data_IF_667324965193
#
_entry.id   IF_667324965193
#
_cell.length_a   1.000
_cell.length_b   1.000
_cell.length_c   1.000
_cell.angle_alpha   90.00
_cell.angle_beta   90.00
_cell.angle_gamma   90.00
#
_symmetry.space_group_name_H-M   'P 1'
#
loop_
_entity.id
_entity.type
_entity.pdbx_description
1 polymer ?
#
# COMPACT_ATOMS: atom_id res chain seq x y z
N UNK A 1 -63.89 -28.51 -17.18
CA UNK A 1 -63.26 -29.77 -16.12
C UNK A 1 -62.25 -30.09 -16.97
N UNK A 2 -60.60 -29.39 -16.79
CA UNK A 2 -59.78 -29.84 -15.51
C UNK A 2 -59.05 -31.02 -15.95
N UNK A 3 -57.85 -30.10 -16.94
CA UNK A 3 -56.64 -29.94 -16.67
C UNK A 3 -55.70 -30.40 -15.19
N UNK A 4 -55.53 -31.50 -14.86
CA UNK A 4 -54.65 -31.75 -14.23
C UNK A 4 -53.67 -33.00 -14.33
N UNK A 5 -52.42 -32.76 -15.09
CA UNK A 5 -51.79 -33.85 -14.91
C UNK A 5 -50.04 -33.51 -16.09
N UNK A 6 -49.72 -32.41 -15.73
CA UNK A 6 -48.47 -31.34 -16.11
C UNK A 6 -47.78 -30.87 -15.76
N UNK A 7 -47.72 -30.98 -14.02
CA UNK A 7 -47.26 -30.15 -13.44
C UNK A 7 -46.31 -31.38 -12.48
N UNK A 8 -46.01 -32.15 -12.83
CA UNK A 8 -44.99 -33.14 -11.26
C UNK A 8 -44.05 -33.75 -12.17
N UNK A 9 -43.29 -33.50 -13.63
CA UNK A 9 -42.48 -33.90 -13.94
C UNK A 9 -41.25 -32.73 -14.27
N UNK A 10 -41.53 -31.08 -14.08
CA UNK A 10 -40.77 -29.80 -13.98
C UNK A 10 -40.09 -29.59 -12.74
N UNK A 11 -40.23 -30.74 -11.43
CA UNK A 11 -39.89 -30.35 -10.15
C UNK A 11 -38.38 -30.53 -9.78
N UNK A 12 -37.31 -31.42 -10.32
CA UNK A 12 -36.32 -32.07 -9.76
C UNK A 12 -34.92 -31.74 -10.98
N UNK A 13 -35.18 -30.61 -11.92
CA UNK A 13 -33.79 -30.19 -12.29
C UNK A 13 -33.18 -29.34 -12.21
N UNK A 14 -33.79 -28.29 -11.04
CA UNK A 14 -33.18 -27.07 -11.17
C UNK A 14 -31.44 -27.66 -10.80
N UNK A 15 -30.48 -27.70 -11.29
CA UNK A 15 -29.42 -28.08 -11.25
C UNK A 15 -28.70 -27.28 -10.15
N UNK A 16 -28.89 -28.10 -9.32
CA UNK A 16 -27.14 -27.67 -7.83
C UNK A 16 -26.12 -27.68 -8.06
N UNK A 17 -25.60 -26.74 -8.94
CA UNK A 17 -24.17 -26.11 -8.62
C UNK A 17 -24.23 -25.58 -7.68
N UNK A 18 -24.93 -25.80 -6.50
CA UNK A 18 -24.46 -24.93 -5.60
C UNK A 18 -22.34 -25.46 -4.92
N UNK A 19 -22.05 -24.25 -4.59
CA UNK A 19 -20.99 -24.36 -4.10
C UNK A 19 -20.72 -25.36 -3.51
N UNK A 20 -20.10 -26.97 -4.05
CA UNK A 20 -19.69 -27.81 -2.24
C UNK A 20 -18.30 -27.17 -1.78
N UNK A 21 -18.37 -25.76 -0.56
CA UNK A 21 -17.90 -25.70 0.14
C UNK A 21 -17.59 -27.09 1.10
N UNK A 22 -16.13 -27.44 0.67
CA UNK A 22 -15.75 -28.32 2.09
C UNK A 22 -15.41 -27.85 3.14
N UNK A 23 -15.83 -28.80 4.13
CA UNK A 23 -15.20 -28.81 5.79
C UNK A 23 -14.41 -28.47 5.80
N UNK A 24 -13.28 -28.48 4.63
CA UNK A 24 -11.57 -27.74 5.58
C UNK A 24 -11.78 -26.06 5.51
N UNK A 25 -12.94 -26.16 4.24
CA UNK A 25 -12.78 -24.54 3.69
C UNK A 25 -13.39 -23.40 4.90
N UNK A 26 -14.09 -24.19 5.24
CA UNK A 26 -14.80 -23.35 5.84
C UNK A 26 -14.10 -23.04 7.56
N UNK A 27 -13.57 -24.14 8.11
CA UNK A 27 -12.78 -24.43 9.26
C UNK A 27 -11.76 -23.15 8.95
N UNK A 28 -10.77 -23.05 7.71
CA UNK A 28 -9.83 -22.19 7.51
C UNK A 28 -10.38 -20.88 7.57
N UNK A 29 -11.81 -20.54 6.77
CA UNK A 29 -12.37 -19.76 6.78
C UNK A 29 -12.86 -18.84 8.14
N UNK A 30 -12.97 -19.50 8.96
CA UNK A 30 -13.76 -19.50 10.53
C UNK A 30 -12.15 -19.08 11.11
N UNK A 31 -11.32 -19.67 10.71
CA UNK A 31 -9.67 -19.37 11.68
C UNK A 31 -9.31 -17.69 10.97
N UNK A 32 -9.45 -17.59 9.97
CA UNK A 32 -9.17 -16.52 9.39
C UNK A 32 -9.85 -14.85 9.45
N UNK A 33 -11.40 -15.23 10.11
CA UNK A 33 -12.51 -14.57 10.67
C UNK A 33 -12.01 -13.63 11.88
N UNK A 34 -11.52 -12.42 11.74
CA UNK A 34 -10.70 -11.34 13.18
C UNK A 34 -12.37 -11.28 13.74
N UNK A 35 -13.54 -11.20 13.94
CA UNK A 35 -14.55 -11.13 14.45
C UNK A 35 -15.11 -11.70 14.89
N UNK A 36 -15.17 -13.30 14.57
CA UNK A 36 -16.07 -14.26 15.26
C UNK A 36 -15.67 -15.74 14.86
N UNK A 37 -14.38 -15.65 14.32
CA UNK A 37 -13.37 -17.64 14.38
C UNK A 37 -13.28 -17.65 15.54
N UNK A 38 -13.47 -17.18 17.00
CA UNK A 38 -13.59 -17.76 18.37
C UNK A 38 -15.00 -18.23 18.62
N UNK A 39 -15.82 -18.07 18.15
CA UNK A 39 -17.02 -18.58 18.48
C UNK A 39 -17.25 -19.79 16.56
N UNK A 40 -16.93 -18.92 15.96
CA UNK A 40 -17.08 -20.05 14.40
C UNK A 40 -16.63 -21.74 14.46
N UNK A 41 -15.42 -21.48 15.42
CA UNK A 41 -14.84 -22.57 15.50
C UNK A 41 -15.14 -23.78 16.33
N UNK A 42 -15.40 -23.55 17.65
CA UNK A 42 -16.40 -23.99 18.83
C UNK A 42 -17.83 -24.77 18.15
N UNK A 43 -18.31 -23.76 17.17
CA UNK A 43 -19.46 -24.36 16.70
C UNK A 43 -19.37 -24.66 16.05
N UNK A 44 -18.20 -24.82 14.58
CA UNK A 44 -18.18 -25.95 13.96
C UNK A 44 -17.62 -27.19 14.65
N UNK A 45 -16.97 -27.12 15.15
CA UNK A 45 -16.19 -28.41 16.12
C UNK A 45 -17.70 -29.29 16.63
N UNK A 46 -18.34 -28.56 17.45
CA UNK A 46 -19.64 -29.38 18.12
C UNK A 46 -20.26 -29.78 17.01
N UNK A 47 -20.75 -29.00 15.94
CA UNK A 47 -21.78 -29.55 14.86
C UNK A 47 -21.08 -30.34 13.62
N UNK A 48 -19.90 -30.72 13.74
CA UNK A 48 -18.89 -31.76 12.91
C UNK A 48 -18.28 -33.05 13.45
N UNK A 49 -18.75 -32.82 14.87
CA UNK A 49 -18.28 -33.88 16.39
C UNK A 49 -18.11 -35.31 15.43
N UNK A 50 -18.98 -35.85 14.86
CA UNK A 50 -18.63 -37.03 13.99
C UNK A 50 -17.06 -37.18 13.47
N UNK A 51 -16.63 -36.34 12.83
CA UNK A 51 -15.23 -35.96 12.21
C UNK A 51 -14.26 -34.94 12.78
N UNK A 52 -13.23 -35.36 13.70
CA UNK A 52 -12.44 -34.10 14.38
C UNK A 52 -11.74 -33.51 12.89
N UNK A 53 -12.80 -31.82 13.96
CA UNK A 53 -11.92 -31.17 12.84
C UNK A 53 -10.71 -31.36 12.47
N UNK A 54 -9.98 -30.40 11.48
CA UNK A 54 -8.37 -30.31 11.29
C UNK A 54 -8.26 -28.65 11.94
N UNK A 55 -8.80 -28.65 13.35
CA UNK A 55 -8.26 -27.54 13.84
C UNK A 55 -7.01 -27.07 14.33
N UNK A 56 -6.24 -28.20 14.32
CA UNK A 56 -4.63 -28.37 14.16
C UNK A 56 -3.48 -28.25 13.07
N UNK A 57 -4.42 -28.22 11.63
CA UNK A 57 -3.66 -28.98 11.17
C UNK A 57 -2.78 -27.02 10.24
N UNK A 58 -1.80 -27.13 9.69
CA UNK A 58 -1.08 -25.57 9.45
C UNK A 58 -1.73 -24.91 8.59
N UNK A 59 -2.97 -25.39 7.54
CA UNK A 59 -3.72 -24.27 6.88
C UNK A 59 -4.56 -23.72 7.95
N UNK A 60 -5.11 -24.73 9.14
CA UNK A 60 -6.06 -23.53 9.59
C UNK A 60 -5.13 -22.61 10.38
N UNK A 61 -3.79 -22.98 11.16
CA UNK A 61 -3.15 -22.31 12.05
C UNK A 61 -2.29 -21.34 11.27
N UNK A 62 -1.99 -21.57 10.23
CA UNK A 62 -1.80 -20.16 9.32
C UNK A 62 -2.22 -19.22 9.31
N UNK A 63 -4.02 -19.05 8.68
CA UNK A 63 -4.91 -18.52 8.07
C UNK A 63 -5.14 -18.18 9.70
N UNK A 64 -5.49 -18.54 10.47
CA UNK A 64 -5.21 -18.02 12.12
C UNK A 64 -4.30 -16.94 12.13
N UNK A 65 -3.21 -17.41 12.13
CA UNK A 65 -1.90 -16.61 12.63
C UNK A 65 -2.50 -15.08 11.35
N UNK A 66 -2.41 -15.18 10.23
CA UNK A 66 -2.42 -14.23 9.31
C UNK A 66 -3.55 -13.16 9.45
N UNK A 67 -4.51 -13.38 10.19
CA UNK A 67 -5.78 -12.77 9.90
C UNK A 67 -6.72 -12.86 11.04
N UNK A 68 -6.48 -14.23 11.81
CA UNK A 68 -7.53 -14.51 13.11
C UNK A 68 -7.30 -13.30 13.82
N UNK A 69 -8.07 -12.88 14.89
CA UNK A 69 -7.73 -12.13 16.26
C UNK A 69 -7.13 -13.09 17.71
N UNK A 70 -6.70 -12.44 18.32
CA UNK A 70 -6.10 -12.92 19.20
C UNK A 70 -7.01 -13.83 20.57
N UNK A 71 -7.99 -13.96 20.21
CA UNK A 71 -9.35 -14.95 21.03
C UNK A 71 -9.12 -16.08 20.18
N UNK A 72 -9.28 -16.15 18.74
CA UNK A 72 -8.96 -17.05 17.62
C UNK A 72 -7.87 -17.85 18.28
N UNK A 73 -7.06 -17.04 18.07
CA UNK A 73 -5.43 -17.61 18.09
C UNK A 73 -5.22 -18.21 19.50
N UNK A 74 -5.84 -17.94 20.72
CA UNK A 74 -5.93 -18.21 22.01
C UNK A 74 -6.81 -19.40 22.19
N UNK A 75 -8.24 -19.68 21.32
CA UNK A 75 -8.67 -20.67 21.29
C UNK A 75 -7.73 -21.66 20.20
N UNK A 76 -7.34 -21.59 19.53
CA UNK A 76 -6.64 -22.92 19.00
C UNK A 76 -4.90 -23.43 19.28
N UNK A 77 -4.59 -22.31 20.04
CA UNK A 77 -2.98 -22.26 20.43
C UNK A 77 -2.66 -22.92 21.77
N UNK A 78 -4.21 -22.48 22.72
CA UNK A 78 -3.66 -22.26 24.26
C UNK A 78 -2.52 -21.48 24.67
N UNK A 79 -1.73 -22.82 26.00
CA UNK A 79 -0.46 -22.50 26.18
C UNK A 79 0.14 -23.38 25.69
N UNK A 80 0.10 -24.39 24.93
CA UNK A 80 0.95 -25.68 24.56
C UNK A 80 2.12 -24.53 23.50
N UNK A 81 3.22 -24.91 23.31
CA UNK A 81 4.37 -24.51 22.14
C UNK A 81 4.16 -25.18 20.89
N UNK A 82 4.46 -24.45 20.33
CA UNK A 82 3.90 -24.77 18.71
C UNK A 82 5.24 -25.81 18.64
N UNK A 83 4.70 -27.39 18.13
CA UNK A 83 5.98 -28.48 17.78
C UNK A 83 6.48 -28.26 16.79
N UNK A 84 6.76 -27.19 16.34
CA UNK A 84 7.69 -26.18 15.19
C UNK A 84 7.14 -25.05 14.57
N UNK A 85 7.27 -23.81 15.03
CA UNK A 85 6.62 -22.83 14.29
C UNK A 85 7.50 -23.04 12.83
N UNK A 86 6.64 -23.41 11.52
CA UNK A 86 7.34 -23.13 10.69
C UNK A 86 7.74 -21.83 9.81
N UNK A 87 8.69 -21.70 8.67
CA UNK A 87 9.05 -20.04 8.52
C UNK A 87 7.83 -19.82 7.70
N UNK A 88 6.96 -20.63 7.35
CA UNK A 88 5.32 -20.48 6.61
C UNK A 88 4.59 -19.57 7.78
N UNK A 89 4.38 -19.83 8.85
CA UNK A 89 3.66 -19.46 10.06
C UNK A 89 3.97 -18.57 10.65
N UNK A 90 5.76 -17.97 10.81
CA UNK A 90 6.03 -16.95 11.46
C UNK A 90 5.88 -15.94 10.29
N UNK A 91 5.87 -16.04 9.15
CA UNK A 91 5.26 -15.05 7.96
C UNK A 91 4.39 -14.94 7.72
N UNK A 92 3.27 -15.63 7.90
CA UNK A 92 1.75 -15.73 8.72
C UNK A 92 1.35 -15.08 9.52
N UNK A 93 1.89 -15.43 10.66
CA UNK A 93 2.50 -14.20 12.11
C UNK A 93 2.50 -12.84 11.84
N UNK A 94 3.26 -12.56 11.33
CA UNK A 94 3.70 -10.90 11.01
C UNK A 94 2.71 -10.38 10.03
N UNK A 95 2.29 -11.05 9.25
CA UNK A 95 1.61 -10.33 8.27
C UNK A 95 0.30 -9.95 9.73
N UNK A 96 -0.45 -10.70 10.30
CA UNK A 96 -1.24 -9.81 11.04
C UNK A 96 -1.37 -8.44 11.46
N UNK A 97 -1.93 -7.52 11.07
CA UNK A 97 -2.52 -6.15 11.37
C UNK A 97 -3.15 -5.98 12.81
N UNK A 98 -3.35 -7.02 13.74
CA UNK A 98 -3.50 -6.84 15.02
C UNK A 98 -2.04 -6.89 15.82
N UNK A 99 -1.62 -6.31 16.65
CA UNK A 99 -0.21 -5.90 17.24
C UNK A 99 -0.57 -6.81 18.35
N UNK A 100 -1.54 -6.98 19.08
CA UNK A 100 -1.66 -8.12 19.77
C UNK A 100 -1.56 -9.75 19.54
N UNK A 101 -1.97 -10.06 18.35
CA UNK A 101 -1.63 -11.40 18.02
C UNK A 101 -0.15 -11.53 17.69
N UNK A 102 0.73 -10.36 17.20
CA UNK A 102 1.96 -10.74 16.78
C UNK A 102 3.06 -10.57 17.89
N UNK A 103 2.47 -9.72 19.04
CA UNK A 103 2.99 -9.68 20.20
C UNK A 103 2.96 -10.91 21.10
N UNK A 104 1.61 -11.60 21.02
CA UNK A 104 1.66 -12.50 22.16
C UNK A 104 2.40 -14.16 20.89
N UNK A 105 2.52 -14.05 19.48
CA UNK A 105 3.13 -15.10 19.12
C UNK A 105 4.44 -14.84 18.99
N UNK A 106 5.16 -14.18 18.55
CA UNK A 106 6.25 -13.47 18.67
C UNK A 106 7.10 -13.45 20.41
N UNK A 107 6.49 -13.46 21.16
CA UNK A 107 6.75 -13.33 22.93
C UNK A 107 7.09 -15.33 23.26
N UNK A 108 6.99 -15.74 22.37
CA UNK A 108 6.89 -17.05 22.39
C UNK A 108 7.81 -17.99 21.87
N UNK A 109 8.93 -17.05 21.06
CA UNK A 109 10.01 -17.08 20.18
C UNK A 109 11.28 -16.46 20.39
N UNK A 110 12.45 -16.93 20.35
CA UNK A 110 14.04 -15.83 20.70
C UNK A 110 13.62 -15.06 19.13
N UNK A 111 13.71 -14.01 20.29
CA UNK A 111 14.51 -12.58 18.64
C UNK A 111 15.55 -12.82 17.62
N UNK A 112 16.21 -13.94 18.02
CA UNK A 112 17.39 -14.09 17.26
C UNK A 112 16.27 -14.91 16.10
N UNK A 113 15.51 -15.30 15.79
CA UNK A 113 14.35 -16.16 14.56
C UNK A 113 13.63 -14.69 14.21
N UNK A 114 13.72 -13.83 14.22
CA UNK A 114 13.20 -12.79 13.85
C UNK A 114 13.84 -12.20 12.37
N UNK A 115 13.78 -11.96 11.16
CA UNK A 115 14.57 -12.02 10.26
C UNK A 115 14.41 -10.98 9.36
N UNK A 116 14.60 -10.48 7.74
CA UNK A 116 14.00 -9.45 7.24
C UNK A 116 12.92 -10.05 6.34
N UNK A 117 12.91 -11.33 6.85
CA UNK A 117 11.27 -11.55 6.18
C UNK A 117 9.80 -11.24 6.51
N UNK A 118 10.47 -12.05 8.26
CA UNK A 118 9.23 -11.27 8.64
C UNK A 118 8.94 -9.91 9.22
N UNK A 119 9.72 -8.97 9.09
CA UNK A 119 10.06 -7.39 8.81
C UNK A 119 9.53 -7.15 8.08
N UNK A 120 9.71 -7.72 6.70
CA UNK A 120 8.95 -7.18 5.44
C UNK A 120 7.24 -7.79 5.44
N UNK A 121 7.23 -8.48 6.09
CA UNK A 121 5.79 -9.08 6.10
C UNK A 121 5.00 -8.29 7.19
N UNK A 122 5.74 -8.01 7.79
CA UNK A 122 4.53 -6.86 8.65
C UNK A 122 4.85 -5.39 8.34
N UNK A 123 6.11 -4.81 7.73
CA UNK A 123 5.75 -3.46 6.96
C UNK A 123 5.30 -3.40 5.56
N UNK A 124 4.68 -4.52 4.97
CA UNK A 124 3.57 -4.37 3.99
C UNK A 124 1.88 -4.61 4.69
N UNK A 125 1.93 -4.72 5.95
CA UNK A 125 0.37 -4.45 6.23
C UNK A 125 -0.15 -3.68 7.59
N UNK A 126 0.79 -3.19 8.38
CA UNK A 126 0.61 -2.42 9.43
C UNK A 126 2.14 -1.52 10.14
N UNK A 127 2.14 -0.37 10.72
CA UNK A 127 2.89 0.16 11.32
C UNK A 127 3.18 -0.33 12.59
N UNK A 128 2.29 -0.66 13.45
CA UNK A 128 2.24 -1.31 14.89
C UNK A 128 2.68 -2.49 14.65
N UNK A 129 2.74 -3.66 13.94
CA UNK A 129 2.87 -4.96 13.82
C UNK A 129 4.35 -4.87 13.25
N UNK A 130 5.00 -4.11 12.45
CA UNK A 130 6.71 -4.33 12.24
C UNK A 130 7.39 -3.37 13.75
N UNK A 131 6.27 -1.85 14.63
CA UNK A 131 7.30 -1.75 15.43
C UNK A 131 6.89 -2.96 16.88
N UNK A 132 6.35 -3.73 16.55
CA UNK A 132 6.10 -4.22 17.86
C UNK A 132 7.20 -5.53 17.53
N UNK A 133 7.48 -5.75 15.96
CA UNK A 133 8.73 -7.06 16.02
C UNK A 133 10.21 -6.48 15.99
N UNK A 134 10.10 -4.88 15.91
CA UNK A 134 11.44 -4.42 15.64
C UNK A 134 11.47 -4.26 16.98
N UNK A 135 10.52 -3.79 18.44
CA UNK A 135 11.33 -3.75 19.50
C UNK A 135 11.66 -4.72 20.59
N UNK A 136 11.50 -6.08 19.47
CA UNK A 136 12.06 -7.35 20.25
C UNK A 136 13.37 -7.40 19.27
N UNK A 137 13.90 -6.88 18.64
CA UNK A 137 15.16 -7.53 17.77
C UNK A 137 16.09 -5.90 19.10
N UNK A 138 17.29 -6.32 19.41
CA UNK A 138 18.33 -5.37 20.07
C UNK A 138 18.93 -4.56 19.21
N UNK A 139 19.34 -3.20 19.52
CA UNK A 139 19.87 -2.24 19.23
C UNK A 139 21.24 -2.43 19.14
N UNK A 140 21.73 -2.23 17.74
CA UNK A 140 23.28 -2.50 17.47
C UNK A 140 24.20 -1.61 18.36
N UNK A 141 24.86 -2.30 19.07
CA UNK A 141 25.91 -1.13 19.28
C UNK A 141 26.87 -0.30 18.32
N UNK A 142 27.09 0.62 18.68
CA UNK A 142 27.97 1.51 17.19
C UNK A 142 29.28 0.90 17.53
N UNK A 143 30.06 0.97 16.61
CA UNK A 143 30.59 1.94 15.38
C UNK A 143 30.54 1.06 13.91
N UNK A 144 29.46 1.45 12.97
CA UNK A 144 30.96 2.87 11.60
C UNK A 144 29.33 3.06 11.01
N UNK A 145 29.40 3.88 9.90
CA UNK A 145 29.21 5.35 9.55
C UNK A 145 28.37 6.26 9.78
N UNK A 146 28.16 7.61 9.62
CA UNK A 146 27.21 7.95 10.50
C UNK A 146 25.80 7.66 9.83
N UNK A 147 24.53 7.73 10.94
CA UNK A 147 23.23 6.84 10.96
C UNK A 147 22.79 7.44 9.71
N UNK A 148 22.69 8.71 9.29
CA UNK A 148 22.22 9.52 8.10
C UNK A 148 21.92 8.67 6.77
N UNK A 149 23.93 7.98 6.32
CA UNK A 149 23.75 7.15 5.17
C UNK A 149 23.26 5.25 5.31
N UNK A 150 22.47 4.98 6.13
CA UNK A 150 22.03 3.79 6.24
C UNK A 150 20.27 3.52 5.88
N UNK A 151 20.35 2.43 5.48
CA UNK A 151 18.89 1.45 5.12
C UNK A 151 18.77 0.57 5.67
N UNK A 152 17.66 0.04 6.90
CA UNK A 152 16.85 -1.16 6.27
C UNK A 152 17.27 -1.91 4.69
N UNK A 153 16.92 -3.41 4.99
CA UNK A 153 17.34 -4.36 3.47
C UNK A 153 16.79 -3.27 2.52
N UNK A 154 17.29 -3.12 1.30
CA UNK A 154 16.19 -2.24 0.14
C UNK A 154 14.79 -2.74 0.33
N UNK A 155 14.74 -3.73 0.30
CA UNK A 155 13.16 -4.21 0.11
C UNK A 155 12.73 -3.78 0.87
N UNK A 156 12.89 -3.96 2.32
CA UNK A 156 12.08 -3.30 4.01
C UNK A 156 12.06 -1.63 3.99
N UNK A 157 13.20 -1.16 3.59
CA UNK A 157 12.50 0.41 3.14
C UNK A 157 11.90 0.78 2.34
N UNK A 158 11.95 -0.17 1.09
CA UNK A 158 10.60 0.17 0.22
C UNK A 158 8.89 0.15 0.93
N UNK A 159 9.27 -1.06 1.34
CA UNK A 159 7.74 -1.23 2.06
C UNK A 159 7.26 -0.51 3.49
N UNK A 160 8.68 -0.28 3.98
CA UNK A 160 8.02 1.21 5.76
C UNK A 160 7.32 2.79 4.36
N UNK A 161 8.70 2.76 3.42
CA UNK A 161 7.98 4.50 2.73
C UNK A 161 7.21 4.34 2.19
N UNK A 162 6.69 3.10 1.75
CA UNK A 162 5.10 3.08 0.90
C UNK A 162 4.30 2.70 1.63
N UNK A 163 4.10 2.14 3.10
CA UNK A 163 2.72 1.68 3.87
C UNK A 163 3.14 2.09 4.80
N UNK A 164 3.76 2.31 5.51
CA UNK A 164 4.25 2.68 6.94
C UNK A 164 3.60 4.42 7.24
N UNK A 165 3.18 4.52 8.18
CA UNK A 165 2.15 5.93 8.43
C UNK A 165 3.65 6.78 9.21
N UNK A 166 4.58 6.27 10.09
CA UNK A 166 5.32 7.36 11.15
C UNK A 166 6.71 6.75 10.29
N UNK A 167 7.62 7.65 10.35
CA UNK A 167 8.56 7.84 9.41
C UNK A 167 9.95 7.23 10.72
N UNK A 168 9.84 7.29 12.31
CA UNK A 168 9.83 6.67 13.40
C UNK A 168 10.10 4.52 12.87
N UNK A 169 9.35 4.38 12.38
CA UNK A 169 9.49 3.01 11.92
C UNK A 169 10.84 2.81 10.89
N UNK A 170 10.60 3.79 10.21
CA UNK A 170 12.12 3.23 8.87
C UNK A 170 13.63 3.76 9.89
N UNK A 171 13.54 4.92 10.65
CA UNK A 171 14.61 4.88 11.28
C UNK A 171 14.68 4.05 12.32
N UNK A 172 13.83 3.44 13.39
CA UNK A 172 14.21 2.03 14.48
C UNK A 172 14.39 0.38 13.29
N UNK A 173 13.90 0.49 11.68
CA UNK A 173 14.32 -0.31 11.08
C UNK A 173 16.04 -0.29 10.63
N UNK A 174 16.44 1.42 10.58
CA UNK A 174 17.53 1.39 10.46
C UNK A 174 18.75 0.80 11.18
N UNK A 175 18.39 1.14 12.33
CA UNK A 175 18.94 0.76 13.82
C UNK A 175 18.97 -0.43 14.18
N UNK A 176 17.92 -1.22 13.57
CA UNK A 176 17.66 -2.88 14.43
C UNK A 176 17.42 -3.80 13.28
N UNK A 177 17.46 -3.43 12.10
CA UNK A 177 16.99 -4.34 10.62
C UNK A 177 19.03 -4.88 10.74
N UNK A 178 18.68 -6.72 10.66
CA UNK A 178 20.04 -7.33 10.32
C UNK A 178 20.58 -7.05 9.40
N UNK A 179 20.00 -7.01 8.48
CA UNK A 179 20.57 -6.49 6.91
C UNK A 179 20.82 -4.71 6.15
N UNK A 180 21.99 -4.25 6.45
CA UNK A 180 21.82 -2.77 6.31
C UNK A 180 22.60 -3.09 4.65
N UNK A 181 22.01 -1.93 3.63
CA UNK A 181 22.50 -1.50 2.18
C UNK A 181 22.96 -0.42 2.42
N UNK A 182 24.23 0.00 1.75
CA UNK A 182 24.74 1.42 1.64
C UNK A 182 23.74 1.95 0.69
N UNK A 183 23.54 3.75 0.95
CA UNK A 183 22.44 4.34 0.41
C UNK A 183 23.12 4.78 -0.99
N UNK A 184 22.47 4.23 -2.32
CA UNK A 184 23.00 4.89 -3.56
C UNK A 184 21.62 6.36 -4.11
N UNK A 185 22.40 6.77 -4.96
CA UNK A 185 21.19 8.06 -5.92
C UNK A 185 19.95 7.29 -6.22
N UNK A 186 20.55 6.32 -6.81
CA UNK A 186 18.97 5.09 -7.40
C UNK A 186 18.38 5.05 -6.02
N UNK A 187 18.37 4.31 -5.02
CA UNK A 187 17.75 4.11 -4.30
C UNK A 187 16.91 5.32 -3.13
N UNK A 188 17.46 6.61 -3.07
CA UNK A 188 17.01 7.84 -3.02
C UNK A 188 16.01 8.22 -3.88
N UNK A 189 16.33 7.97 -5.32
CA UNK A 189 15.21 8.24 -6.40
C UNK A 189 13.85 7.17 -5.82
N UNK A 190 13.95 6.01 -5.73
CA UNK A 190 12.58 4.85 -5.39
C UNK A 190 12.46 5.28 -4.27
N UNK A 191 12.90 5.12 -3.51
CA UNK A 191 12.56 6.04 -1.84
C UNK A 191 11.48 6.81 -1.88
N UNK A 192 12.13 7.92 -2.53
CA UNK A 192 11.46 9.05 -2.70
C UNK A 192 9.69 8.65 -3.64
N UNK A 193 10.14 7.83 -4.79
CA UNK A 193 8.95 7.73 -5.78
C UNK A 193 8.38 6.33 -4.97
N UNK A 194 8.43 5.51 -3.94
CA UNK A 194 7.53 4.73 -2.93
C UNK A 194 7.01 5.97 -2.08
N UNK A 195 7.66 6.96 -1.69
CA UNK A 195 6.68 7.98 -0.71
C UNK A 195 5.79 8.92 -1.23
N UNK A 196 6.44 8.95 -2.71
CA UNK A 196 5.23 9.38 -3.36
C UNK A 196 3.75 8.68 -3.40
N UNK A 197 3.87 7.49 -3.57
CA UNK A 197 2.90 6.32 -3.42
C UNK A 197 2.38 6.91 -2.23
N UNK A 198 2.82 6.69 -1.22
CA UNK A 198 2.19 6.64 0.16
C UNK A 198 0.99 7.48 0.64
N UNK A 199 0.22 6.77 1.10
CA UNK A 199 -1.34 7.07 1.36
C UNK A 199 -1.51 8.16 2.55
N UNK A 200 -0.75 7.71 3.49
CA UNK A 200 -1.06 8.21 4.90
C UNK A 200 0.01 9.54 4.88
N UNK A 201 1.12 10.10 4.32
CA UNK A 201 1.28 11.57 5.03
C UNK A 201 2.75 11.74 4.10
N UNK A 202 2.29 13.01 3.80
CA UNK A 202 3.48 13.69 3.21
C UNK A 202 5.20 14.03 3.65
N UNK A 203 4.90 13.12 5.13
CA UNK A 203 6.11 13.87 6.02
C UNK A 203 7.10 12.32 5.65
N UNK A 204 7.02 11.29 5.30
CA UNK A 204 7.71 10.25 4.34
C UNK A 204 8.58 10.77 3.88
N UNK A 205 8.02 11.49 2.64
CA UNK A 205 8.54 12.20 1.67
C UNK A 205 8.91 13.19 1.89
N UNK A 206 8.77 13.95 2.36
CA UNK A 206 9.92 15.15 3.21
C UNK A 206 10.84 14.52 3.87
N UNK A 207 10.80 13.83 5.11
CA UNK A 207 11.84 13.57 5.25
C UNK A 207 12.59 12.47 4.46
N UNK A 208 12.65 11.67 3.61
CA UNK A 208 13.56 10.90 2.31
C UNK A 208 13.97 12.14 1.74
N UNK A 209 13.82 13.17 1.66
CA UNK A 209 14.24 14.52 0.42
C UNK A 209 15.02 15.43 1.64
N UNK A 210 14.85 15.46 2.24
CA UNK A 210 15.52 16.32 3.75
C UNK A 210 16.87 15.54 3.81
N UNK A 211 16.40 14.25 4.10
CA UNK A 211 17.62 13.53 4.97
C UNK A 211 18.65 13.41 4.00
N UNK A 212 18.16 13.19 2.69
CA UNK A 212 19.46 13.07 1.62
C UNK A 212 20.06 13.78 0.76
N UNK A 213 19.17 15.24 0.75
CA UNK A 213 19.41 16.38 0.13
C UNK A 213 20.84 16.67 0.06
N UNK A 214 21.08 16.62 0.91
CA UNK A 214 23.24 16.55 1.05
C UNK A 214 24.31 15.62 0.51
N UNK A 215 23.38 13.97 0.60
CA UNK A 215 24.29 12.93 0.61
C UNK A 215 24.12 12.85 -0.97
N UNK A 216 23.21 13.06 -1.50
CA UNK A 216 23.03 12.76 -3.24
C UNK A 216 22.03 14.15 -3.45
N UNK A 217 22.57 14.34 -4.56
CA UNK A 217 21.96 15.50 -5.25
C UNK A 217 20.97 15.06 -6.10
N UNK A 218 19.56 14.18 -5.27
CA UNK A 218 18.60 13.58 -6.06
C UNK A 218 18.00 14.53 -6.50
N UNK A 219 17.95 14.44 -7.92
CA UNK A 219 17.24 15.11 -8.78
C UNK A 219 15.44 14.62 -9.48
N UNK A 220 14.97 15.16 -9.29
CA UNK A 220 13.65 15.08 -9.03
C UNK A 220 12.99 14.26 -10.45
N UNK A 221 12.63 13.45 -10.40
CA UNK A 221 12.30 12.69 -11.97
C UNK A 221 10.98 13.02 -12.63
N UNK A 222 10.48 12.64 -13.45
CA UNK A 222 8.95 12.43 -14.42
C UNK A 222 8.50 11.28 -13.26
N UNK A 223 8.71 10.22 -13.34
CA UNK A 223 8.62 9.29 -12.32
C UNK A 223 7.77 9.34 -11.19
N UNK A 224 8.50 10.13 -10.32
CA UNK A 224 8.49 10.36 -8.50
C UNK A 224 6.92 11.72 -9.03
N UNK A 225 6.70 12.62 -10.24
CA UNK A 225 5.30 13.42 -10.32
C UNK A 225 4.77 12.69 -10.76
N UNK A 226 4.70 11.48 -11.24
CA UNK A 226 3.75 10.45 -11.68
C UNK A 226 2.98 9.83 -10.97
N UNK A 227 4.18 9.12 -9.67
CA UNK A 227 3.36 8.40 -8.97
C UNK A 227 2.88 9.27 -7.88
N UNK A 228 3.12 10.51 -7.83
CA UNK A 228 2.53 11.55 -6.67
C UNK A 228 1.18 11.61 -7.24
N UNK A 229 1.01 12.31 -8.73
CA UNK A 229 -0.18 12.64 -9.43
C UNK A 229 -1.33 11.74 -8.88
N UNK A 230 -0.89 10.30 -8.99
CA UNK A 230 -1.76 9.23 -9.21
C UNK A 230 -2.00 8.87 -7.30
N UNK A 231 -1.27 9.61 -6.54
CA UNK A 231 -1.71 9.55 -5.29
C UNK A 231 -3.29 10.15 -4.67
N UNK A 232 -4.10 8.52 -4.29
CA UNK A 232 -5.60 8.92 -4.33
C UNK A 232 -5.93 9.79 -3.40
N UNK A 233 -4.70 10.29 -2.31
CA UNK A 233 -5.13 10.70 -0.92
C UNK A 233 -4.61 12.69 -0.77
N UNK A 234 -3.51 12.53 -1.38
CA UNK A 234 -2.87 14.06 -1.43
C UNK A 234 -1.81 14.18 -2.36
N UNK A 235 -2.43 13.70 -3.51
CA UNK A 235 -1.69 14.19 -4.75
C UNK A 235 -1.35 15.36 -5.02
N UNK A 236 -2.00 16.47 -4.91
CA UNK A 236 -1.98 18.19 -4.76
C UNK A 236 -0.36 18.25 -3.65
N UNK A 237 -0.78 18.26 -2.02
CA UNK A 237 0.04 18.31 -1.36
C UNK A 237 1.59 17.74 -2.01
N UNK A 238 1.58 16.31 -2.21
CA UNK A 238 2.66 15.82 -2.68
C UNK A 238 3.12 16.38 -4.09
N UNK A 239 2.44 16.35 -5.11
CA UNK A 239 3.08 17.46 -6.05
C UNK A 239 3.72 18.42 -5.32
N UNK A 240 3.62 19.42 -4.80
CA UNK A 240 4.18 20.65 -4.20
C UNK A 240 4.82 20.39 -3.75
N UNK A 241 5.00 19.60 -2.97
CA UNK A 241 6.23 19.28 -2.30
C UNK A 241 7.46 18.60 -3.02
N UNK A 242 7.15 17.82 -4.20
CA UNK A 242 8.23 17.56 -5.34
C UNK A 242 8.54 18.56 -5.74
N UNK A 243 7.41 19.41 -6.61
CA UNK A 243 7.67 20.41 -7.34
C UNK A 243 8.87 21.77 -6.83
N UNK A 244 8.75 21.84 -5.12
CA UNK A 244 9.30 22.68 -4.41
C UNK A 244 10.82 22.53 -4.74
N UNK A 245 11.18 21.27 -4.60
CA UNK A 245 12.49 20.65 -4.47
C UNK A 245 12.77 21.01 -6.13
N UNK A 246 12.61 21.10 -7.23
CA UNK A 246 12.95 21.31 -8.42
C UNK A 246 12.88 22.45 -8.66
N UNK A 247 14.48 23.00 -9.78
CA UNK A 247 15.01 24.14 -10.09
C UNK A 247 13.63 24.64 -10.77
N UNK A 248 13.57 25.94 -11.25
CA UNK A 248 12.52 26.30 -11.68
C UNK A 248 12.68 26.17 -13.19
N UNK A 249 13.79 26.33 -13.94
CA UNK A 249 14.10 25.53 -14.94
C UNK A 249 14.16 25.03 -15.83
N UNK A 250 14.07 23.11 -15.07
CA UNK A 250 13.92 21.86 -15.32
C UNK A 250 11.81 21.47 -14.65
N UNK A 251 11.70 22.07 -14.07
CA UNK A 251 9.88 21.88 -13.58
C UNK A 251 9.18 21.17 -15.21
N UNK A 252 9.34 22.40 -16.28
CA UNK A 252 8.48 22.09 -17.18
C UNK A 252 9.51 20.68 -17.65
N UNK A 253 10.10 20.38 -17.56
CA UNK A 253 10.62 19.11 -18.81
C UNK A 253 9.95 18.26 -17.53
N UNK A 254 10.06 18.06 -16.59
CA UNK A 254 9.54 17.23 -15.56
C UNK A 254 8.18 16.82 -15.28
N UNK A 255 7.38 17.73 -15.75
CA UNK A 255 5.77 17.73 -16.17
C UNK A 255 5.43 17.22 -17.63
N UNK A 256 6.13 15.85 -17.95
CA UNK A 256 5.49 15.25 -18.92
C UNK A 256 3.75 14.92 -18.82
N UNK A 257 3.51 14.66 -20.69
CA UNK A 257 1.88 14.01 -20.56
C UNK A 257 1.84 12.71 -19.94
N UNK A 258 2.17 11.92 -19.57
CA UNK A 258 1.98 10.80 -18.53
C UNK A 258 1.97 11.51 -17.35
N UNK A 259 2.56 12.43 -16.65
CA UNK A 259 2.07 12.78 -15.33
C UNK A 259 0.81 13.86 -15.29
N UNK A 260 0.80 14.40 -16.39
CA UNK A 260 -0.65 14.71 -16.90
C UNK A 260 -2.30 14.05 -17.00
N UNK A 261 -1.16 12.55 -17.10
CA UNK A 261 -2.77 12.37 -17.34
C UNK A 261 -3.35 10.96 -15.94
N UNK A 262 -1.58 10.95 -15.21
CA UNK A 262 -1.92 10.38 -14.16
C UNK A 262 -3.01 11.62 -13.08
N UNK A 263 -2.47 12.65 -13.31
CA UNK A 263 -3.23 13.24 -12.22
C UNK A 263 -4.88 13.56 -12.87
N UNK A 264 -4.93 13.82 -14.27
CA UNK A 264 -6.77 14.00 -14.63
C UNK A 264 -7.52 12.63 -14.16
N UNK A 265 -6.73 11.90 -14.81
CA UNK A 265 -7.86 10.07 -13.83
C UNK A 265 -7.45 10.35 -12.43
N UNK A 266 -6.70 10.82 -11.49
CA UNK A 266 -6.87 10.38 -9.98
C UNK A 266 -8.33 10.50 -9.27
N UNK A 267 -9.04 10.31 -9.95
CA UNK A 267 -10.63 10.41 -9.41
C UNK A 267 -10.80 11.17 -8.23
N UNK A 268 -11.04 11.40 -7.23
CA UNK A 268 -11.18 12.66 -6.32
C UNK A 268 -10.30 14.14 -6.37
N UNK A 269 -8.89 13.50 -6.71
CA UNK A 269 -7.61 14.73 -6.49
C UNK A 269 -7.17 14.95 -7.81
N UNK A 270 -7.92 14.84 -8.78
CA UNK A 270 -7.63 14.78 -10.23
C UNK A 270 -7.78 16.08 -10.30
N UNK A 271 -8.81 17.16 -9.90
CA UNK A 271 -9.26 18.68 -10.30
C UNK A 271 -8.23 19.33 -9.51
N UNK A 272 -7.60 18.94 -7.78
CA UNK A 272 -6.32 19.61 -7.86
C UNK A 272 -4.83 19.37 -7.50
N UNK A 273 -4.72 17.78 -8.12
CA UNK A 273 -3.46 17.62 -8.89
C UNK A 273 -2.97 18.04 -10.14
N UNK A 274 -4.53 18.45 -11.23
CA UNK A 274 -4.23 18.71 -12.30
C UNK A 274 -3.61 20.09 -12.51
N UNK A 275 -4.26 21.06 -11.20
CA UNK A 275 -4.15 22.33 -11.15
C UNK A 275 -2.82 22.89 -10.66
N UNK A 276 -2.33 21.98 -10.06
CA UNK A 276 -1.01 22.07 -9.33
C UNK A 276 0.11 22.45 -10.77
N UNK A 277 -0.20 20.90 -11.70
CA UNK A 277 0.61 20.94 -12.68
C UNK A 277 0.62 21.75 -13.83
N UNK A 278 -0.85 21.92 -14.29
CA UNK A 278 -0.93 23.04 -15.08
C UNK A 278 -0.74 24.86 -14.43
N UNK A 279 -0.78 24.98 -13.28
CA UNK A 279 -0.32 26.25 -13.08
C UNK A 279 1.49 26.61 -13.47
N UNK A 280 2.07 25.24 -13.46
CA UNK A 280 3.73 25.34 -13.34
C UNK A 280 3.80 25.12 -15.11
N UNK A 281 2.94 25.42 -15.74
CA UNK A 281 3.14 24.93 -17.49
C UNK A 281 3.14 26.31 -18.07
N UNK A 282 4.11 26.64 -18.41
CA UNK A 282 4.16 27.55 -19.81
C UNK A 282 3.72 26.87 -20.81
N UNK A 283 3.17 27.99 -21.84
CA UNK A 283 2.12 27.05 -23.28
C UNK A 283 2.21 27.10 -24.53
N UNK A 284 3.70 26.42 -24.29
CA UNK A 284 4.35 25.96 -25.77
C UNK A 284 4.92 24.41 -25.25
N UNK A 285 4.20 23.76 -24.90
CA UNK A 285 4.99 22.29 -24.61
C UNK A 285 4.70 21.16 -25.00
N UNK A 286 3.40 21.19 -25.46
CA UNK A 286 2.30 19.90 -25.71
C UNK A 286 1.83 20.16 -27.26
N UNK A 287 1.50 18.93 -28.19
CA UNK A 287 1.03 18.89 -28.95
C UNK A 287 -0.47 18.39 -28.62
N UNK A 288 -1.22 19.09 -30.14
CA UNK A 288 -3.11 19.61 -29.98
C UNK A 288 -3.60 17.97 -29.60
N UNK A 289 -2.61 16.95 -29.98
CA UNK A 289 -3.25 15.61 -29.63
C UNK A 289 -3.08 15.22 -28.67
N UNK A 290 -1.61 15.48 -27.38
CA UNK A 290 -1.61 14.96 -26.33
C UNK A 290 -2.64 15.94 -25.68
N UNK A 291 -3.01 17.23 -25.68
CA UNK A 291 -4.27 18.54 -24.67
C UNK A 291 -5.43 17.16 -25.18
N UNK A 292 -5.68 17.08 -26.36
CA UNK A 292 -6.98 16.11 -26.35
C UNK A 292 -7.02 14.83 -25.71
N UNK A 293 -6.00 14.17 -25.22
CA UNK A 293 -5.98 12.84 -24.29
C UNK A 293 -5.97 13.22 -22.65
N UNK A 294 -5.49 14.02 -22.61
CA UNK A 294 -5.80 14.94 -21.23
C UNK A 294 -7.02 15.64 -20.61
N UNK A 295 -7.54 16.11 -21.87
CA UNK A 295 -9.36 16.36 -22.08
C UNK A 295 -10.31 15.36 -21.53
N UNK A 296 -10.03 14.42 -22.68
CA UNK A 296 -10.25 13.37 -22.53
C UNK A 296 -10.55 12.18 -21.37
N UNK A 297 -9.25 11.96 -21.01
CA UNK A 297 -8.71 11.28 -19.16
C UNK A 297 -9.67 12.71 -17.95
N UNK A 298 -9.77 13.87 -18.18
CA UNK A 298 -10.56 14.75 -17.26
C UNK A 298 -11.73 14.76 -17.68
N UNK A 299 -13.11 14.14 -18.68
CA UNK A 299 -13.74 14.20 -18.57
C UNK A 299 -14.04 12.76 -18.35
N UNK A 300 -13.38 11.79 -18.97
CA UNK A 300 -14.05 10.41 -18.18
C UNK A 300 -13.88 10.07 -16.76
N UNK A 301 -13.49 10.99 -16.11
CA UNK A 301 -13.40 10.46 -14.20
C UNK A 301 -14.47 10.48 -13.94
N UNK A 302 -14.28 9.35 -13.44
CA UNK A 302 -16.26 8.81 -12.76
C UNK A 302 -16.74 9.46 -11.47
N UNK A 303 -15.43 10.14 -10.99
CA UNK A 303 -15.71 11.13 -9.46
C UNK A 303 -16.10 12.17 -9.63
N UNK A 304 -14.68 13.15 -10.40
CA UNK A 304 -14.69 14.79 -10.06
C UNK A 304 -14.22 14.95 -11.58
N UNK A 305 -14.96 14.63 -12.57
CA UNK A 305 -14.74 14.39 -14.16
C UNK A 305 -15.62 16.06 -14.70
N UNK A 306 -16.52 16.41 -14.12
CA UNK A 306 -16.84 17.78 -14.50
C UNK A 306 -15.87 18.99 -13.86
N UNK A 307 -15.74 19.01 -12.42
CA UNK A 307 -15.12 19.90 -12.37
C UNK A 307 -12.93 19.25 -12.61
N UNK A 308 -12.99 18.67 -12.88
CA UNK A 308 -11.31 18.44 -13.84
C UNK A 308 -11.19 18.93 -14.98
N UNK A 309 -12.51 18.34 -15.89
CA UNK A 309 -12.97 18.93 -17.07
C UNK A 309 -12.89 20.64 -16.78
N UNK A 310 -13.25 21.00 -15.85
CA UNK A 310 -13.57 22.53 -15.85
C UNK A 310 -11.72 23.15 -15.37
N UNK A 311 -10.72 22.82 -14.71
CA UNK A 311 -9.54 23.03 -14.32
C UNK A 311 -9.04 23.16 -15.82
N UNK A 312 -9.27 22.23 -16.32
CA UNK A 312 -8.52 21.87 -17.91
C UNK A 312 -8.88 22.92 -19.07
N UNK A 313 -10.19 23.12 -19.07
CA UNK A 313 -10.44 24.27 -20.01
C UNK A 313 -10.06 25.60 -19.36
N UNK A 314 -10.22 26.33 -18.16
CA UNK A 314 -9.83 27.75 -17.64
C UNK A 314 -8.35 27.51 -17.99
N UNK A 315 -7.53 26.39 -18.10
CA UNK A 315 -6.21 26.60 -18.16
C UNK A 315 -5.81 26.64 -20.06
N UNK A 316 -6.87 26.47 -20.77
CA UNK A 316 -6.56 26.46 -22.16
C UNK A 316 -7.30 27.49 -22.76
N UNK A 317 -8.43 27.87 -21.96
CA UNK A 317 -8.44 29.16 -22.10
C UNK A 317 -7.78 30.60 -22.23
N UNK A 318 -6.87 30.38 -21.01
CA UNK A 318 -5.81 31.52 -20.14
C UNK A 318 -4.86 31.60 -21.57
N UNK A 319 -4.64 30.11 -21.78
CA UNK A 319 -3.34 30.13 -22.86
C UNK A 319 -3.99 30.43 -24.33
N UNK A 320 -5.05 30.13 -25.49
CA UNK A 320 -5.45 31.15 -26.22
C UNK A 320 -5.46 32.22 -25.90
N UNK A 321 -6.41 32.99 -24.90
CA UNK A 321 -5.76 34.47 -25.02
C UNK A 321 -4.11 34.52 -24.78
N UNK A 322 -3.53 34.01 -24.30
CA UNK A 322 -2.29 34.68 -24.13
C UNK A 322 -1.58 34.85 -25.70
N UNK A 323 -2.17 33.47 -26.93
CA UNK A 323 -1.66 33.47 -28.26
C UNK A 323 -2.06 34.41 -28.79
N UNK A 324 -3.25 35.18 -28.27
CA UNK A 324 -3.74 36.63 -29.18
C UNK A 324 -3.23 37.49 -29.07
N UNK A 325 -2.50 37.86 -27.79
CA UNK A 325 -1.78 38.53 -27.16
C UNK A 325 -0.21 39.11 -28.17
N UNK A 326 0.31 37.63 -27.67
CA UNK A 326 2.14 37.45 -28.42
C UNK A 326 1.78 38.14 -29.96
N UNK A 327 0.67 38.14 -30.60
CA UNK A 327 0.72 38.52 -32.13
C UNK A 327 0.71 40.05 -32.13
N UNK A 328 0.66 40.95 -31.51
CA UNK A 328 1.27 42.52 -31.59
C UNK A 328 2.05 43.13 -30.98
N UNK A 329 3.39 42.16 -30.66
CA UNK A 329 4.46 42.78 -30.62
C UNK A 329 5.48 42.48 -31.53
N UNK A 330 5.04 42.50 -33.09
CA UNK A 330 6.39 42.43 -33.71
C UNK A 330 5.71 43.44 -34.86
#
# INVERSE_FOLDING_TARGET
MAMKTRRQQGRHAVRKTAWAVSKDMLVVAAAGNKLYGHKLLPFLEHHFSKNRLPVYEEAVLRQAAARGSLSTILFLLGKEPLQSYTREFMLAAASNRDPAVVEFLFRRIDAVVIGAAELEAAAANSDETLECLLGRLPIKAKEPPPPQQRLPSRKLAKLIVQNCRRIRTLHEAADRSPEEHPMTTLDVQELVTCAARNLHTIDMASCILKQFRKLHKAKITSDMLSAAASNQRIASEMLRLLLNECNDNDVEALITSEVLLSAASNGHEAPDALRVLLYELKSKYFSGTTWVKIADAAKSNVVAGQETARVFTEFMSRLVNYTVWDLNLI
#
